data_IF_932192964344
#
_entry.id   IF_932192964344
#
_cell.length_a   1.000
_cell.length_b   1.000
_cell.length_c   1.000
_cell.angle_alpha   90.00
_cell.angle_beta   90.00
_cell.angle_gamma   90.00
#
_symmetry.space_group_name_H-M   'P 1'
#
loop_
_entity.id
_entity.type
_entity.pdbx_description
1 polymer ?
#
# COMPACT_ATOMS: atom_id res chain seq x y z
N UNK A 1 -20.53 11.07 -0.03
CA UNK A 1 -20.64 10.13 -0.08
C UNK A 1 -20.80 8.55 0.03
N UNK A 2 -21.50 7.57 -0.06
CA UNK A 2 -21.46 6.41 0.63
C UNK A 2 -20.24 5.76 0.83
N UNK A 3 -19.28 5.35 1.11
CA UNK A 3 -18.11 4.71 1.34
C UNK A 3 -17.98 3.38 -0.06
N UNK A 4 -17.08 3.93 -0.81
CA UNK A 4 -16.80 3.04 -1.83
C UNK A 4 -16.20 2.17 -1.89
N UNK A 5 -15.45 1.46 -0.74
CA UNK A 5 -15.06 0.01 -0.77
C UNK A 5 -12.90 0.38 -0.80
N UNK A 6 -12.71 -0.94 -0.32
CA UNK A 6 -11.14 -0.80 -0.12
C UNK A 6 -10.84 -0.79 -1.95
N UNK A 7 -11.18 -0.31 -2.61
CA UNK A 7 -11.01 0.01 -4.24
C UNK A 7 -11.58 0.44 -5.18
N UNK A 8 -11.18 1.96 -5.65
CA UNK A 8 -11.87 2.66 -6.14
C UNK A 8 -11.51 2.40 -7.86
N UNK A 9 -12.28 2.55 -9.02
CA UNK A 9 -11.91 2.40 -10.45
C UNK A 9 -11.34 3.74 -10.64
N UNK A 10 -10.08 3.67 -11.43
CA UNK A 10 -10.01 5.36 -12.42
C UNK A 10 -11.35 5.97 -13.38
N UNK A 11 -12.42 5.36 -13.33
CA UNK A 11 -13.79 6.20 -13.86
C UNK A 11 -14.44 6.96 -12.24
N UNK A 12 -14.65 5.85 -10.82
CA UNK A 12 -14.56 6.64 -9.85
C UNK A 12 -13.72 7.92 -9.55
N UNK A 13 -12.54 7.74 -9.46
CA UNK A 13 -11.80 8.66 -9.19
C UNK A 13 -11.87 10.01 -10.19
N UNK A 14 -11.45 9.82 -11.73
CA UNK A 14 -12.16 10.98 -12.83
C UNK A 14 -13.56 11.57 -12.05
N UNK A 15 -14.52 10.51 -11.78
CA UNK A 15 -15.95 11.58 -11.37
C UNK A 15 -15.84 12.58 -10.23
N UNK A 16 -15.43 11.82 -9.07
CA UNK A 16 -15.00 12.42 -7.97
C UNK A 16 -13.93 12.92 -7.32
N UNK A 17 -12.76 12.53 -7.84
CA UNK A 17 -11.54 13.72 -7.74
C UNK A 17 -11.80 14.95 -9.05
N UNK A 18 -11.51 14.39 -10.34
CA UNK A 18 -11.23 15.14 -11.15
C UNK A 18 -12.43 16.12 -11.89
N UNK A 19 -13.36 15.71 -11.78
CA UNK A 19 -14.48 16.36 -12.60
C UNK A 19 -15.43 17.29 -10.83
N UNK A 20 -15.67 16.65 -9.83
CA UNK A 20 -16.22 17.55 -9.02
C UNK A 20 -15.12 18.21 -7.77
N UNK A 21 -14.00 17.55 -7.99
CA UNK A 21 -13.02 17.95 -7.25
C UNK A 21 -13.39 17.39 -5.45
N UNK A 22 -13.90 16.69 -5.31
CA UNK A 22 -14.81 16.30 -3.54
C UNK A 22 -13.60 16.94 -2.67
N UNK A 23 -14.04 18.04 -1.80
CA UNK A 23 -12.74 18.30 -0.71
C UNK A 23 -12.54 17.56 0.47
N UNK A 24 -13.57 16.26 0.37
CA UNK A 24 -12.65 15.63 1.04
C UNK A 24 -12.33 14.09 0.93
N UNK A 25 -11.68 14.42 -0.37
CA UNK A 25 -11.09 13.37 -0.83
C UNK A 25 -9.43 13.39 -0.80
N UNK A 26 -8.14 13.14 -0.22
CA UNK A 26 -6.94 13.26 -0.35
C UNK A 26 -6.59 11.87 -1.76
N UNK A 27 -5.82 12.34 -2.70
CA UNK A 27 -4.96 11.36 -3.33
C UNK A 27 -3.65 11.22 -3.24
N UNK A 28 -3.39 10.32 -2.91
CA UNK A 28 -2.11 10.38 -2.65
C UNK A 28 -1.25 9.28 -3.45
N UNK A 29 -0.03 9.47 -3.90
CA UNK A 29 0.88 8.81 -5.02
C UNK A 29 1.95 8.44 -3.96
N UNK A 30 1.65 6.71 -3.59
CA UNK A 30 2.64 5.87 -2.73
C UNK A 30 3.65 5.09 -3.19
N UNK A 31 4.27 5.97 -4.30
CA UNK A 31 5.01 4.87 -5.34
C UNK A 31 6.43 4.72 -4.64
N UNK A 32 6.71 3.36 -4.26
CA UNK A 32 8.29 3.08 -3.83
C UNK A 32 8.61 2.32 -4.81
N UNK A 33 9.44 2.22 -5.14
CA UNK A 33 10.93 1.76 -5.95
C UNK A 33 11.91 0.88 -4.61
N UNK A 34 12.25 -0.41 -5.47
CA UNK A 34 13.14 -1.49 -4.58
C UNK A 34 14.33 -0.55 -4.90
N UNK A 35 15.58 -0.53 -3.71
CA UNK A 35 16.65 0.37 -4.62
C UNK A 35 17.70 -0.25 -5.71
N UNK A 36 17.51 -1.57 -5.80
CA UNK A 36 18.02 -2.25 -6.43
C UNK A 36 17.07 -2.50 -8.31
N UNK A 37 16.07 -1.30 -8.36
CA UNK A 37 15.58 -0.97 -9.82
C UNK A 37 16.02 0.42 -10.20
N UNK A 38 17.21 0.87 -9.48
CA UNK A 38 17.40 2.37 -9.78
C UNK A 38 16.37 3.33 -9.94
N UNK A 39 15.64 3.16 -9.76
CA UNK A 39 14.59 4.11 -10.00
C UNK A 39 14.03 5.47 -8.72
N UNK A 40 13.57 6.54 -9.49
CA UNK A 40 13.39 7.59 -8.38
C UNK A 40 12.12 7.95 -8.43
N UNK A 41 11.34 7.92 -7.26
CA UNK A 41 9.88 7.77 -6.84
C UNK A 41 9.46 9.51 -7.19
N UNK A 42 10.00 10.22 -6.41
CA UNK A 42 10.45 11.55 -6.46
C UNK A 42 10.11 12.39 -7.78
N UNK A 43 11.19 12.20 -8.70
CA UNK A 43 11.57 12.32 -9.72
C UNK A 43 10.39 12.13 -10.85
N UNK A 44 10.06 10.46 -10.49
CA UNK A 44 8.80 10.16 -11.44
C UNK A 44 7.52 10.79 -11.37
N UNK A 45 7.03 11.27 -9.76
CA UNK A 45 6.02 12.15 -9.72
C UNK A 45 5.89 13.32 -9.95
N UNK A 46 7.60 13.97 -9.83
CA UNK A 46 7.75 15.46 -10.49
C UNK A 46 7.40 15.53 -12.26
N UNK A 47 7.74 14.57 -12.71
CA UNK A 47 7.55 14.11 -14.59
C UNK A 47 5.99 13.69 -14.69
N UNK A 48 5.27 13.18 -14.00
CA UNK A 48 4.02 13.03 -14.28
C UNK A 48 3.58 12.28 -13.07
N UNK A 49 2.10 12.26 -12.52
CA UNK A 49 1.29 12.29 -11.71
C UNK A 49 0.15 12.15 -11.79
N UNK A 50 -1.22 11.81 -11.14
CA UNK A 50 -2.73 12.29 -11.16
C UNK A 50 -2.70 13.59 -10.49
N UNK A 51 -3.11 14.53 -11.27
CA UNK A 51 -3.43 16.23 -11.08
C UNK A 51 -4.07 16.46 -9.56
N UNK A 52 -3.30 16.94 -9.02
CA UNK A 52 -3.59 17.06 -7.10
C UNK A 52 -3.30 16.27 -6.15
N UNK A 53 -2.42 15.31 -7.03
CA UNK A 53 -2.01 14.05 -5.82
C UNK A 53 -0.89 14.91 -5.18
N UNK A 54 -0.99 13.70 -4.14
CA UNK A 54 0.13 14.32 -2.84
C UNK A 54 0.78 13.22 -3.00
N UNK A 55 2.69 13.34 -2.68
CA UNK A 55 3.80 12.67 -2.43
C UNK A 55 3.77 11.73 -1.21
N UNK A 56 3.01 10.44 -1.10
CA UNK A 56 3.18 10.10 0.24
C UNK A 56 4.66 8.56 0.15
N UNK A 57 5.64 8.84 0.79
CA UNK A 57 6.67 7.97 1.61
C UNK A 57 6.49 7.38 2.21
N UNK A 58 5.88 6.27 3.07
CA UNK A 58 6.25 5.58 3.90
C UNK A 58 7.46 5.31 4.90
N UNK A 59 8.70 5.51 4.21
CA UNK A 59 9.65 5.18 4.17
C UNK A 59 10.21 6.49 4.63
N UNK A 60 9.65 7.57 4.77
CA UNK A 60 10.02 8.83 5.90
C UNK A 60 8.93 8.73 7.02
N UNK A 61 7.89 8.22 6.91
CA UNK A 61 6.54 7.53 7.66
C UNK A 61 7.10 6.61 8.46
N UNK A 62 8.03 6.40 9.38
CA UNK A 62 8.62 5.19 9.49
C UNK A 62 8.83 5.04 10.98
N UNK A 63 9.43 3.99 11.70
CA UNK A 63 10.52 4.11 13.18
C UNK A 63 11.32 3.85 12.67
N UNK A 64 12.57 5.25 13.17
CA UNK A 64 13.94 5.13 12.48
C UNK A 64 14.83 4.61 13.94
N UNK A 65 14.47 4.60 14.85
CA UNK A 65 15.20 3.84 15.71
C UNK A 65 15.15 2.46 15.82
N UNK A 66 14.91 1.96 15.35
CA UNK A 66 14.34 0.35 15.04
C UNK A 66 15.26 0.16 14.12
N UNK A 67 15.99 -1.60 14.13
CA UNK A 67 17.50 -1.63 13.15
C UNK A 67 16.53 -2.15 11.90
N UNK A 68 15.47 -2.94 12.20
CA UNK A 68 14.46 -3.59 11.42
C UNK A 68 14.12 -2.28 10.25
N UNK A 69 14.60 -2.54 8.78
CA UNK A 69 14.09 -1.21 7.87
C UNK A 69 12.14 -1.42 7.90
N UNK A 70 11.98 0.08 8.06
CA UNK A 70 10.21 0.20 7.20
C UNK A 70 9.14 -0.29 8.38
N UNK A 71 10.22 -0.21 9.60
CA UNK A 71 8.67 -0.74 10.51
C UNK A 71 8.03 0.59 10.71
N UNK A 72 6.66 0.60 11.48
CA UNK A 72 5.65 1.53 11.71
C UNK A 72 5.76 2.41 12.70
N UNK A 73 6.13 3.48 12.46
CA UNK A 73 6.01 5.10 13.41
C UNK A 73 5.38 5.01 14.70
N UNK A 74 5.70 5.65 15.17
CA UNK A 74 4.65 5.75 16.66
C UNK A 74 3.69 6.41 16.38
N UNK A 75 2.06 6.08 16.71
CA UNK A 75 1.44 6.55 16.76
C UNK A 75 1.02 8.71 16.22
N UNK A 76 1.75 9.00 17.10
CA UNK A 76 2.12 10.32 17.18
C UNK A 76 2.72 10.94 16.29
N UNK A 77 3.63 9.93 15.63
CA UNK A 77 4.45 10.34 14.54
C UNK A 77 3.67 10.27 13.27
N UNK A 78 2.72 8.98 12.96
CA UNK A 78 2.31 8.95 11.84
C UNK A 78 0.81 9.97 12.25
N UNK A 79 0.08 10.45 13.31
CA UNK A 79 -0.80 11.57 13.59
C UNK A 79 -0.47 13.21 12.30
N UNK A 80 1.44 13.20 13.02
CA UNK A 80 1.48 14.37 12.72
C UNK A 80 1.57 14.35 11.09
N UNK A 81 2.53 13.49 10.92
CA UNK A 81 2.82 13.68 9.35
C UNK A 81 1.32 13.73 8.30
N UNK A 82 0.83 12.68 8.90
CA UNK A 82 -0.50 12.68 7.94
C UNK A 82 -1.79 13.80 8.23
N UNK A 83 -1.43 14.12 9.26
CA UNK A 83 -2.18 15.60 9.59
C UNK A 83 -1.64 16.87 8.30
N UNK A 84 -0.46 17.08 8.44
CA UNK A 84 0.49 17.64 7.78
C UNK A 84 -0.11 17.70 6.24
N UNK A 85 -0.20 16.59 5.67
CA UNK A 85 -1.05 15.88 4.32
C UNK A 85 -2.47 16.87 3.84
N UNK A 86 -3.24 17.40 4.63
CA UNK A 86 -4.25 17.83 5.20
C UNK A 86 -5.10 16.63 5.01
N UNK A 87 -4.93 15.52 5.95
CA UNK A 87 -5.70 14.73 6.08
C UNK A 87 -6.26 14.71 7.38
N UNK A 88 -7.48 14.58 7.51
CA UNK A 88 -8.44 14.11 8.88
C UNK A 88 -9.14 13.06 9.03
N UNK A 89 -9.56 12.77 10.32
CA UNK A 89 -10.46 11.42 10.40
C UNK A 89 -11.40 11.11 9.91
N UNK A 90 -11.99 12.54 8.79
CA UNK A 90 -13.01 12.40 7.72
C UNK A 90 -12.94 12.14 6.58
N UNK A 91 -11.61 12.56 6.16
CA UNK A 91 -10.95 12.38 4.88
C UNK A 91 -11.30 11.35 4.15
N UNK A 92 -11.22 10.95 2.73
CA UNK A 92 -11.41 9.32 2.38
C UNK A 92 -10.01 9.72 1.52
N UNK A 93 -8.96 8.83 1.71
CA UNK A 93 -7.87 9.12 1.12
C UNK A 93 -7.97 7.96 0.07
N UNK A 94 -7.45 8.07 -1.36
CA UNK A 94 -7.11 7.13 -2.32
C UNK A 94 -5.41 7.21 -2.28
N UNK A 95 -5.03 6.10 -2.15
CA UNK A 95 -3.77 5.72 -3.07
C UNK A 95 -3.67 4.93 -3.83
N UNK A 96 -2.56 5.49 -4.91
CA UNK A 96 -1.98 4.80 -5.98
C UNK A 96 -0.68 4.56 -5.99
N UNK A 97 0.17 3.74 -6.99
CA UNK A 97 1.37 3.66 -7.42
C UNK A 97 1.92 4.04 -9.22
N UNK A 98 3.09 4.52 -8.94
CA UNK A 98 3.12 3.97 -10.62
C UNK A 98 4.20 3.17 -11.12
N UNK A 99 3.93 1.75 -10.36
CA UNK A 99 4.48 0.45 -10.72
C UNK A 99 4.11 0.12 -12.13
N UNK A 100 4.81 0.55 -13.21
CA UNK A 100 4.53 0.00 -14.42
C UNK A 100 4.47 -1.54 -14.74
N UNK A 101 4.32 -2.25 -14.12
CA UNK A 101 4.65 -3.82 -14.40
C UNK A 101 3.24 -4.58 -13.39
N UNK A 102 2.58 -3.79 -12.09
CA UNK A 102 1.50 -4.32 -11.49
C UNK A 102 0.97 -3.49 -11.15
N UNK A 103 0.63 -2.31 -11.57
CA UNK A 103 -0.45 -0.90 -10.89
C UNK A 103 -0.70 -1.18 -9.60
N UNK A 104 0.16 -2.13 -8.72
CA UNK A 104 -0.18 -2.49 -7.19
C UNK A 104 0.99 -2.65 -6.67
N UNK A 105 1.88 -1.98 -5.91
CA UNK A 105 3.18 -2.69 -5.40
C UNK A 105 2.92 -2.00 -3.95
N UNK A 106 3.39 -0.73 -3.61
CA UNK A 106 3.75 -0.38 -2.33
C UNK A 106 2.32 0.12 -1.88
N UNK A 107 1.47 0.39 -2.58
CA UNK A 107 0.17 0.71 -2.32
C UNK A 107 -0.45 0.07 -0.66
N UNK A 108 0.06 -1.31 -0.99
CA UNK A 108 -1.40 -2.34 -0.24
C UNK A 108 -0.01 -1.92 1.36
N UNK A 109 0.57 -1.52 1.52
CA UNK A 109 1.33 -0.78 2.33
C UNK A 109 0.62 0.45 3.10
N UNK A 110 0.54 1.20 1.88
CA UNK A 110 0.04 2.92 2.53
C UNK A 110 -1.64 2.44 3.17
N UNK A 111 -2.43 1.71 2.43
CA UNK A 111 -3.71 1.32 2.76
C UNK A 111 -3.92 0.94 4.12
N UNK A 112 -3.20 -0.40 4.27
CA UNK A 112 -2.90 -1.11 5.66
C UNK A 112 -2.36 -0.27 6.85
N UNK A 113 -1.71 0.61 6.52
CA UNK A 113 -0.86 1.79 7.77
C UNK A 113 -2.39 2.63 8.02
N UNK A 114 -3.15 3.41 6.88
CA UNK A 114 -3.70 3.91 7.38
C UNK A 114 -5.25 2.84 8.47
N UNK A 115 -5.35 1.90 7.75
CA UNK A 115 -5.98 1.01 8.81
C UNK A 115 -5.27 0.28 10.33
N UNK A 116 -4.06 0.66 10.09
CA UNK A 116 -3.44 0.42 11.21
C UNK A 116 -4.08 1.40 12.43
N UNK A 117 -3.57 2.30 11.82
CA UNK A 117 -3.64 3.74 12.69
C UNK A 117 -5.44 4.44 12.66
N UNK A 118 -6.28 3.12 12.70
CA UNK A 118 -7.88 4.04 13.14
C UNK A 118 -8.42 4.18 11.73
N UNK A 119 -7.68 4.49 10.88
CA UNK A 119 -8.61 5.15 9.86
C UNK A 119 -8.98 4.38 8.33
N UNK A 120 -10.61 3.92 8.65
CA UNK A 120 -11.16 3.11 7.73
C UNK A 120 -11.50 4.07 6.10
N UNK A 121 -11.46 4.78 6.11
CA UNK A 121 -12.50 5.67 4.63
C UNK A 121 -10.96 6.02 3.88
N UNK A 122 -10.55 4.55 3.73
CA UNK A 122 -9.04 4.38 2.33
C UNK A 122 -9.37 3.45 1.44
N UNK A 123 -9.04 3.85 0.23
CA UNK A 123 -9.04 2.82 -1.14
C UNK A 123 -7.94 3.51 -1.82
N UNK A 124 -7.68 2.11 -2.64
CA UNK A 124 -6.50 1.51 -3.44
C UNK A 124 -7.02 2.01 -4.94
N UNK A 125 -6.59 3.18 -5.39
CA UNK A 125 -7.20 2.88 -6.98
C UNK A 125 -6.14 2.17 -7.97
N UNK A 126 -7.45 0.88 -8.37
CA UNK A 126 -7.50 -0.34 -8.61
C UNK A 126 -6.70 0.33 -10.96
N UNK A 127 -5.56 -0.76 -10.42
CA UNK A 127 -4.68 -0.46 -12.01
C UNK A 127 -3.76 0.72 -11.70
N UNK A 128 -3.52 1.55 -10.72
CA UNK A 128 -2.76 2.59 -10.45
C UNK A 128 -2.58 3.88 -11.22
N UNK A 129 -1.18 4.42 -11.36
CA UNK A 129 -1.38 5.22 -12.35
C UNK A 129 -0.96 4.82 -13.92
N UNK A 130 -0.46 4.04 -14.15
CA UNK A 130 -0.66 2.53 -15.15
C UNK A 130 -1.79 2.80 -16.15
N UNK A 131 -3.05 1.79 -15.44
CA UNK A 131 -4.26 2.16 -16.21
C UNK A 131 -4.57 3.31 -16.11
N UNK A 132 -4.07 4.74 -15.46
CA UNK A 132 -5.26 5.84 -15.60
C UNK A 132 -4.29 6.19 -16.76
N UNK A 133 -3.18 6.10 -17.28
CA UNK A 133 -2.31 6.77 -18.22
C UNK A 133 -3.41 6.01 -19.09
N UNK A 134 -3.10 4.81 -19.42
CA UNK A 134 -3.80 3.83 -20.38
C UNK A 134 -5.15 3.96 -21.12
N UNK A 135 -5.96 4.51 -19.93
CA UNK A 135 -6.99 5.28 -20.10
C UNK A 135 -7.17 6.46 -20.83
N UNK A 136 -5.98 7.04 -20.83
CA UNK A 136 -6.26 8.83 -21.78
C UNK A 136 -6.57 9.50 -20.60
N UNK A 137 -6.35 9.62 -19.05
CA UNK A 137 -7.17 9.85 -18.25
C UNK A 137 -5.57 11.44 -17.65
N UNK A 138 -6.53 12.42 -17.28
CA UNK A 138 -4.97 13.96 -17.05
C UNK A 138 -4.50 13.80 -16.26
N UNK A 139 -3.24 14.01 -16.36
CA UNK A 139 -1.88 13.93 -15.61
C UNK A 139 -1.18 15.46 -15.10
N UNK A 140 -0.72 15.60 -14.47
CA UNK A 140 0.03 16.74 -14.75
C UNK A 140 1.66 16.89 -14.27
N UNK A 141 2.60 17.76 -14.65
CA UNK A 141 3.86 17.51 -14.16
C UNK A 141 4.36 18.83 -12.94
N UNK A 142 5.12 18.76 -12.21
CA UNK A 142 5.53 19.67 -11.70
C UNK A 142 4.60 20.35 -10.69
N UNK A 143 3.27 19.93 -10.83
CA UNK A 143 2.41 20.67 -10.09
C UNK A 143 2.14 20.26 -8.60
N UNK A 144 2.15 20.87 -7.72
CA UNK A 144 2.07 20.44 -6.17
C UNK A 144 0.74 21.33 -5.68
N UNK A 145 -0.33 20.81 -5.16
CA UNK A 145 -1.26 21.24 -4.75
C UNK A 145 -1.15 21.98 -3.32
N UNK A 146 -1.88 23.20 -3.18
CA UNK A 146 -1.64 23.77 -1.39
C UNK A 146 -2.28 22.80 -0.64
N UNK A 147 -1.58 22.49 0.16
CA UNK A 147 -2.20 21.80 1.74
C UNK A 147 -2.31 22.43 2.53
N UNK A 148 -3.41 22.33 3.38
CA UNK A 148 -4.35 23.33 4.34
C UNK A 148 -4.24 21.88 5.20
N UNK A 149 -3.04 21.84 6.19
CA UNK A 149 -2.96 20.97 7.02
C UNK A 149 -4.00 20.81 8.19
N UNK A 150 -4.27 19.62 8.64
CA UNK A 150 -5.46 18.88 9.51
C UNK A 150 -5.35 18.38 10.72
N UNK A 151 -6.16 18.06 11.55
CA UNK A 151 -6.17 17.73 12.78
C UNK A 151 -6.19 16.05 12.46
N UNK A 152 -5.61 15.23 12.41
CA UNK A 152 -5.70 13.65 12.58
C UNK A 152 -5.37 13.16 14.17
N UNK A 153 -6.23 12.16 14.24
CA UNK A 153 -6.45 11.54 15.53
C UNK A 153 -6.04 9.60 15.10
N UNK A 154 -4.84 9.46 15.43
CA UNK A 154 -4.25 8.11 15.26
C UNK A 154 -5.12 7.01 16.19
N UNK A 155 -5.74 6.15 16.21
CA UNK A 155 -6.14 5.04 16.96
C UNK A 155 -5.24 3.62 16.60
N UNK A 156 -4.24 3.50 16.88
CA UNK A 156 -3.32 2.16 17.00
C UNK A 156 -4.11 0.91 17.07
N UNK A 157 -4.28 0.29 16.40
CA UNK A 157 -5.11 -0.78 16.12
C UNK A 157 -4.23 -2.60 16.02
N UNK A 158 -3.14 -3.02 17.53
CA UNK A 158 -2.25 -4.10 17.40
C UNK A 158 -2.87 -4.80 16.48
N UNK A 159 -4.23 -5.30 16.60
CA UNK A 159 -4.41 -6.70 16.32
C UNK A 159 -4.32 -6.87 14.82
N UNK A 160 -3.93 -5.87 14.23
CA UNK A 160 -3.70 -5.42 12.57
C UNK A 160 -2.23 -5.85 12.16
N UNK A 161 -1.01 -6.51 13.29
CA UNK A 161 0.14 -6.10 13.28
C UNK A 161 0.52 -7.46 14.22
N UNK A 162 1.47 -8.44 13.88
CA UNK A 162 1.99 -9.32 14.19
C UNK A 162 3.40 -8.99 14.53
N UNK A 163 3.80 -9.11 15.64
CA UNK A 163 5.35 -8.78 16.51
C UNK A 163 5.55 -10.48 16.39
N UNK A 164 7.17 -10.61 16.42
CA UNK A 164 8.23 -11.95 16.16
C UNK A 164 7.78 -13.19 16.94
N UNK A 165 7.71 -12.33 18.65
CA UNK A 165 7.16 -13.20 19.80
C UNK A 165 5.49 -13.88 19.15
N UNK A 166 4.30 -13.49 18.71
CA UNK A 166 4.06 -13.88 18.11
C UNK A 166 3.96 -14.97 17.12
N UNK A 167 4.58 -14.88 16.43
CA UNK A 167 4.58 -15.62 14.52
C UNK A 167 5.42 -16.70 15.65
N UNK A 168 6.31 -16.52 16.73
CA UNK A 168 7.07 -17.81 17.26
C UNK A 168 5.96 -18.65 17.94
N UNK A 169 5.26 -18.32 19.10
CA UNK A 169 4.35 -18.39 19.05
C UNK A 169 2.94 -19.32 18.64
N UNK A 170 2.99 -18.44 17.22
CA UNK A 170 1.95 -19.58 16.34
C UNK A 170 2.79 -20.34 15.19
N UNK A 171 3.91 -20.86 14.95
CA UNK A 171 4.35 -21.61 15.34
C UNK A 171 4.16 -23.07 15.44
N UNK A 172 4.60 -23.08 17.27
CA UNK A 172 3.78 -24.25 17.67
C UNK A 172 2.58 -24.27 18.07
N UNK A 173 1.65 -23.36 18.30
CA UNK A 173 -0.06 -23.49 18.31
C UNK A 173 -0.93 -23.28 17.05
N UNK A 174 -0.60 -23.33 16.00
CA UNK A 174 -0.86 -23.34 14.98
C UNK A 174 -1.82 -22.72 14.70
N UNK A 175 -2.62 -21.80 15.40
CA UNK A 175 -3.70 -21.04 15.64
C UNK A 175 -4.11 -20.16 14.52
N UNK A 176 -3.10 -19.51 13.65
CA UNK A 176 -2.64 -18.51 12.55
C UNK A 176 -2.71 -19.02 10.96
N UNK A 177 -3.05 -19.35 10.02
CA UNK A 177 -2.44 -19.46 8.76
C UNK A 177 -1.66 -18.31 8.67
N UNK A 178 -0.36 -18.71 7.79
CA UNK A 178 0.69 -17.83 7.67
C UNK A 178 0.93 -17.47 6.29
N UNK A 179 0.68 -16.46 5.57
CA UNK A 179 0.78 -16.03 4.28
C UNK A 179 2.04 -15.22 3.75
N UNK A 180 3.04 -15.82 3.07
CA UNK A 180 4.24 -15.45 2.68
C UNK A 180 4.33 -14.84 0.96
N UNK A 181 4.02 -13.29 0.84
CA UNK A 181 3.43 -12.48 -0.48
C UNK A 181 4.93 -12.53 -1.09
N UNK A 182 6.18 -13.00 -1.12
CA UNK A 182 7.43 -12.65 -1.38
C UNK A 182 6.80 -14.12 -3.13
N UNK A 183 8.32 -13.40 -4.10
CA UNK A 183 7.88 -14.68 -5.26
C UNK A 183 8.65 -15.81 -4.50
N UNK A 184 7.79 -17.13 -4.84
CA UNK A 184 8.31 -18.33 -4.92
C UNK A 184 9.67 -18.90 -4.95
N UNK A 185 10.75 -18.32 -6.22
CA UNK A 185 11.85 -18.48 -5.65
C UNK A 185 12.75 -17.99 -4.30
N UNK A 186 12.05 -16.86 -3.57
CA UNK A 186 12.59 -16.28 -2.49
C UNK A 186 12.11 -17.42 -1.42
N UNK A 187 10.69 -17.28 -1.58
CA UNK A 187 10.33 -18.62 0.06
C UNK A 187 10.75 -20.24 -0.37
N UNK A 188 11.14 -20.12 -1.45
CA UNK A 188 11.88 -21.63 -1.57
C UNK A 188 13.16 -22.23 -1.55
N UNK A 189 13.70 -21.00 -1.02
CA UNK A 189 15.29 -20.87 -0.84
C UNK A 189 16.20 -20.59 -2.24
N UNK A 190 15.36 -20.45 -3.27
CA UNK A 190 16.43 -21.00 -5.11
C UNK A 190 16.00 -19.82 -5.44
N UNK A 191 16.15 -18.47 -4.82
CA UNK A 191 16.33 -17.01 -5.72
C UNK A 191 17.31 -16.30 -4.37
N UNK A 192 17.71 -15.06 -4.66
CA UNK A 192 18.48 -14.44 -3.64
C UNK A 192 17.86 -13.52 -2.77
N UNK A 193 17.72 -13.22 -1.68
CA UNK A 193 16.94 -11.93 -0.82
C UNK A 193 17.58 -10.76 -1.98
N UNK A 194 17.02 -9.45 -1.76
CA UNK A 194 17.44 -8.18 -2.45
C UNK A 194 18.30 -8.00 -1.35
N UNK A 195 18.29 -7.76 0.19
CA UNK A 195 19.14 -7.68 0.77
C UNK A 195 20.57 -8.92 1.15
N UNK A 196 21.55 -8.61 0.66
CA UNK A 196 22.69 -9.67 0.21
C UNK A 196 22.98 -10.28 1.95
N UNK A 197 23.00 -9.51 2.68
CA UNK A 197 22.83 -10.00 4.25
C UNK A 197 22.24 -11.21 4.66
N UNK A 198 20.69 -11.56 3.75
CA UNK A 198 19.89 -12.13 4.04
C UNK A 198 19.83 -13.61 3.32
N UNK A 199 19.76 -14.21 4.27
CA UNK A 199 18.87 -15.90 3.25
C UNK A 199 17.99 -15.97 3.09
N UNK A 200 17.75 -16.62 1.71
CA UNK A 200 16.28 -17.16 1.54
C UNK A 200 15.89 -18.16 2.00
N UNK A 201 14.44 -18.53 1.47
CA UNK A 201 13.84 -19.55 2.31
C UNK A 201 12.37 -18.84 2.99
N UNK A 202 11.70 -19.49 3.78
CA UNK A 202 10.61 -19.51 4.59
C UNK A 202 10.19 -19.79 6.14
N UNK A 203 9.62 -19.14 6.43
CA UNK A 203 9.28 -19.36 8.35
C UNK A 203 8.58 -20.83 8.25
N UNK A 204 8.95 -22.58 8.79
CA UNK A 204 7.99 -23.42 8.51
C UNK A 204 6.50 -23.29 8.66
N UNK A 205 6.18 -23.87 8.06
CA UNK A 205 4.62 -23.71 8.30
C UNK A 205 3.86 -22.87 7.24
N UNK A 206 4.38 -21.90 6.83
CA UNK A 206 3.79 -20.68 6.26
C UNK A 206 3.62 -21.29 4.54
N UNK A 207 2.36 -20.82 4.40
CA UNK A 207 2.54 -20.86 2.76
C UNK A 207 2.68 -19.70 1.95
N UNK A 208 3.06 -20.05 0.61
CA UNK A 208 3.45 -18.76 -0.23
C UNK A 208 2.41 -18.76 -1.32
N UNK A 209 1.87 -17.17 -0.89
CA UNK A 209 1.27 -16.88 -2.04
C UNK A 209 1.50 -15.33 -2.84
N UNK A 210 2.36 -15.40 -3.50
CA UNK A 210 3.22 -14.51 -4.00
C UNK A 210 2.05 -12.87 -4.58
N UNK A 211 2.60 -11.92 -4.20
CA UNK A 211 1.23 -11.04 -4.63
C UNK A 211 1.07 -10.66 -5.91
N UNK A 212 1.83 -11.08 -7.26
CA UNK A 212 2.01 -10.99 -8.45
C UNK A 212 0.70 -11.80 -8.56
N UNK A 213 0.18 -12.48 -7.61
CA UNK A 213 -1.11 -13.90 -8.49
C UNK A 213 -2.28 -13.31 -7.97
N UNK A 214 -2.15 -11.90 -7.13
CA UNK A 214 -3.54 -11.20 -7.27
C UNK A 214 -3.97 -10.13 -7.99
N UNK A 215 -2.90 -10.06 -9.36
CA UNK A 215 -2.97 -8.75 -9.87
C UNK A 215 -3.31 -9.70 -11.55
N UNK A 216 -4.03 -9.19 -11.84
CA UNK A 216 -4.24 -9.46 -13.54
C UNK A 216 -2.89 -8.37 -14.37
N UNK A 217 -2.04 -9.27 -14.99
CA UNK A 217 -1.23 -9.13 -15.87
C UNK A 217 -1.47 -8.11 -16.84
N UNK A 218 -2.33 -7.81 -17.47
CA UNK A 218 -2.85 -7.12 -18.71
C UNK A 218 -3.03 -5.58 -18.31
N UNK A 219 -4.27 -5.85 -17.41
CA UNK A 219 -5.24 -4.98 -16.80
C UNK A 219 -4.25 -4.25 -15.50
N UNK A 220 -3.50 -4.51 -14.86
CA UNK A 220 -2.78 -4.29 -13.57
C UNK A 220 -3.73 -4.36 -12.55
N UNK A 221 -5.31 -4.57 -12.80
CA UNK A 221 -6.08 -4.36 -11.41
C UNK A 221 -5.66 -5.61 -10.70
N UNK A 222 -6.39 -5.54 -9.51
CA UNK A 222 -6.17 -6.86 -8.61
C UNK A 222 -7.39 -7.61 -9.17
N UNK A 223 -7.20 -8.87 -9.09
CA UNK A 223 -8.35 -9.40 -9.44
C UNK A 223 -9.68 -9.92 -8.73
N UNK A 224 -10.92 -10.54 -9.47
CA UNK A 224 -11.98 -10.49 -8.56
C UNK A 224 -11.96 -11.43 -7.42
N UNK A 225 -12.94 -10.70 -6.51
CA UNK A 225 -13.07 -11.81 -4.87
C UNK A 225 -13.23 -13.14 -5.17
N UNK A 226 -13.64 -13.66 -6.32
CA UNK A 226 -14.28 -14.90 -7.12
C UNK A 226 -12.86 -15.63 -7.34
N UNK A 227 -11.75 -14.70 -8.48
CA UNK A 227 -10.90 -15.77 -9.08
C UNK A 227 -9.73 -16.01 -7.53
N UNK A 228 -9.94 -14.51 -6.92
CA UNK A 228 -8.68 -14.69 -5.41
C UNK A 228 -8.96 -15.83 -4.48
N UNK A 229 -10.24 -16.26 -4.25
CA UNK A 229 -11.06 -17.47 -3.70
C UNK A 229 -10.58 -18.41 -4.36
N UNK A 230 -10.71 -18.84 -5.39
CA UNK A 230 -10.61 -20.37 -6.03
C UNK A 230 -9.12 -20.57 -6.15
N UNK A 231 -8.07 -19.47 -6.65
CA UNK A 231 -7.01 -19.38 -6.56
C UNK A 231 -6.12 -19.45 -5.26
N UNK A 232 -6.90 -19.07 -4.15
CA UNK A 232 -6.17 -18.86 -2.61
C UNK A 232 -7.03 -20.13 -1.83
N UNK A 233 -6.62 -21.09 -1.91
CA UNK A 233 -7.43 -21.33 -0.01
C UNK A 233 -7.30 -20.94 1.03
N UNK A 234 -7.51 -19.93 0.90
CA UNK A 234 -6.88 -18.92 2.27
C UNK A 234 -7.86 -18.12 2.73
N UNK A 235 -7.88 -18.59 4.09
CA UNK A 235 -9.28 -17.25 5.09
C UNK A 235 -7.35 -16.59 5.63
N UNK A 236 -7.38 -15.39 5.23
CA UNK A 236 -6.67 -14.40 5.59
C UNK A 236 -7.03 -13.61 6.87
N UNK A 237 -5.97 -13.46 8.29
CA UNK A 237 -6.60 -12.68 9.49
C UNK A 237 -5.12 -11.79 9.43
N UNK A 238 -4.17 -11.98 9.02
CA UNK A 238 -2.97 -10.86 9.25
C UNK A 238 -2.05 -10.78 8.18
N UNK A 239 -1.62 -9.09 8.10
CA UNK A 239 -0.29 -8.88 7.01
C UNK A 239 0.69 -8.92 8.28
N UNK A 240 1.75 -9.15 7.32
CA UNK A 240 2.93 -9.21 8.28
C UNK A 240 3.91 -8.03 7.69
N UNK A 241 4.55 -7.46 8.82
CA UNK A 241 5.26 -6.05 9.04
C UNK A 241 6.68 -6.86 8.66
#
# INVERSE_FOLDING_TARGET
>A
MGDPGPLVSCAWLQENWIDKRDPNIVLLDGTFHQPMWQRDADAEYQECHIDGALGFDFRVIRDTSHQMPLMLPPAAQFEKQVGELGISNDTHVVVYDNNAKFGFYSVGRDWWMFKVFGHDKVSVLDGGLPKWVAEGRPTVSSEQPQITPAVFKATYRPHLVREMGQIMDNYHIKKEQVIDSRPKGRFDGTAPEPNKSLHSGHILGTTNVPFTELIHPDSKTLKSKEAIKEGTYIVCHSFFV
#
